data_IF_054074430659
#
_entry.id   IF_054074430659
#
_cell.length_a   1.000
_cell.length_b   1.000
_cell.length_c   1.000
_cell.angle_alpha   90.00
_cell.angle_beta   90.00
_cell.angle_gamma   90.00
#
_symmetry.space_group_name_H-M   'P 1'
#
loop_
_entity.id
_entity.type
_entity.pdbx_description
1 polymer ?
#
# COMPACT_ATOMS: atom_id res chain seq x y z
N UNK A 1 13.45 -4.22 -0.26
CA UNK A 1 13.23 -4.26 -1.37
C UNK A 1 14.86 -3.37 -2.44
N UNK A 2 15.31 -2.30 -1.66
CA UNK A 2 16.49 -1.54 -2.43
C UNK A 2 17.79 -2.42 -2.90
N UNK A 3 18.11 -3.40 -2.87
CA UNK A 3 19.26 -4.41 -2.82
C UNK A 3 18.83 -5.14 -3.82
N UNK A 4 17.54 -5.14 -4.36
CA UNK A 4 17.13 -6.79 -4.92
C UNK A 4 16.72 -5.95 -6.52
N UNK A 5 16.21 -4.91 -6.09
CA UNK A 5 15.83 -4.11 -7.29
C UNK A 5 16.32 -2.52 -7.78
N UNK A 6 17.81 -2.44 -8.50
CA UNK A 6 18.55 -1.44 -8.06
C UNK A 6 17.54 -0.27 -8.91
N UNK A 7 16.81 -0.66 -9.87
CA UNK A 7 16.34 0.83 -11.03
C UNK A 7 15.27 1.81 -9.89
N UNK A 8 15.13 0.92 -8.43
CA UNK A 8 13.98 1.80 -7.78
C UNK A 8 14.72 2.90 -7.27
N UNK A 9 16.30 2.83 -6.77
CA UNK A 9 16.79 3.91 -6.49
C UNK A 9 17.72 4.29 -7.55
N UNK A 10 17.57 4.16 -9.06
CA UNK A 10 18.12 5.36 -9.71
C UNK A 10 17.65 6.60 -9.88
N UNK A 11 16.29 7.20 -9.22
CA UNK A 11 16.38 8.03 -9.19
C UNK A 11 15.64 8.81 -8.05
N UNK A 12 15.30 9.60 -7.83
CA UNK A 12 14.18 9.92 -6.23
C UNK A 12 13.08 10.05 -6.50
N UNK A 13 12.65 10.17 -7.78
CA UNK A 13 11.30 10.02 -7.97
C UNK A 13 10.82 8.57 -7.90
N UNK A 14 11.43 7.64 -8.77
CA UNK A 14 11.25 6.21 -8.04
C UNK A 14 10.91 6.22 -6.79
N UNK A 15 12.56 6.59 -5.99
CA UNK A 15 12.41 6.41 -4.51
C UNK A 15 11.48 6.97 -3.50
N UNK A 16 11.16 8.31 -3.71
CA UNK A 16 10.30 8.67 -2.92
C UNK A 16 8.76 9.10 -3.45
N UNK A 17 8.24 8.31 -4.24
CA UNK A 17 7.03 7.75 -4.72
C UNK A 17 6.31 8.91 -4.17
N UNK A 18 4.90 9.83 -5.11
CA UNK A 18 4.02 10.57 -4.70
C UNK A 18 2.63 9.88 -5.37
N UNK A 19 3.07 8.50 -5.76
CA UNK A 19 2.02 7.71 -6.16
C UNK A 19 0.97 7.22 -4.81
N UNK A 20 -0.19 7.95 -4.84
CA UNK A 20 -1.12 7.72 -3.83
C UNK A 20 -2.54 6.90 -4.45
N UNK A 21 -2.23 5.30 -4.17
CA UNK A 21 -2.51 4.11 -4.94
C UNK A 21 -3.89 3.85 -4.14
N UNK A 22 -5.26 4.65 -4.22
CA UNK A 22 -6.38 4.75 -3.44
C UNK A 22 -6.52 5.91 -2.35
N UNK A 23 -4.74 6.01 -1.59
CA UNK A 23 -4.90 7.10 -0.59
C UNK A 23 -5.54 8.31 -0.35
N UNK A 24 -6.04 8.94 -1.82
CA UNK A 24 -6.27 10.46 -2.05
C UNK A 24 -7.57 9.86 -1.49
N UNK A 25 -8.49 9.02 -1.79
CA UNK A 25 -10.03 8.65 -1.73
C UNK A 25 -9.85 8.24 -0.39
N UNK A 26 -9.26 7.90 0.55
CA UNK A 26 -9.72 8.05 2.09
C UNK A 26 -9.28 9.02 2.78
N UNK A 27 -10.44 9.26 3.70
CA UNK A 27 -10.23 10.45 4.53
C UNK A 27 -8.66 10.54 5.29
N UNK A 28 -8.17 11.54 5.67
CA UNK A 28 -7.09 11.85 6.16
C UNK A 28 -7.51 11.47 7.80
N UNK A 29 -6.66 10.90 8.59
CA UNK A 29 -6.73 10.45 9.74
C UNK A 29 -6.06 11.34 10.65
N UNK A 30 -6.87 12.12 11.43
CA UNK A 30 -6.62 13.31 12.24
C UNK A 30 -6.70 13.17 13.52
N UNK A 31 -5.68 13.65 14.66
CA UNK A 31 -6.18 13.66 15.92
C UNK A 31 -7.20 14.19 16.90
N UNK A 32 -7.66 14.83 15.81
CA UNK A 32 -8.98 16.21 16.54
C UNK A 32 -10.28 15.50 16.20
N UNK A 33 -9.99 14.30 15.74
CA UNK A 33 -11.53 13.40 14.83
C UNK A 33 -12.14 12.94 16.01
N UNK A 34 -12.96 12.88 16.07
CA UNK A 34 -14.12 11.70 17.33
C UNK A 34 -13.49 10.29 16.94
N UNK A 35 -13.85 9.43 18.18
CA UNK A 35 -13.30 8.04 17.88
C UNK A 35 -13.34 7.36 17.16
N UNK A 36 -15.33 7.74 16.83
CA UNK A 36 -15.45 6.91 15.61
C UNK A 36 -15.34 7.13 14.46
N UNK A 37 -14.89 8.52 13.80
CA UNK A 37 -14.41 8.89 12.65
C UNK A 37 -13.03 8.32 12.11
N UNK A 38 -11.80 8.33 13.52
CA UNK A 38 -10.81 7.86 13.76
C UNK A 38 -11.03 6.12 13.33
N UNK A 39 -11.93 5.39 14.10
CA UNK A 39 -12.08 4.04 13.40
C UNK A 39 -12.29 3.70 12.27
N UNK A 40 -13.44 4.50 12.06
CA UNK A 40 -14.24 4.60 10.17
C UNK A 40 -13.05 4.30 9.51
N UNK A 41 -12.42 5.52 9.38
CA UNK A 41 -10.92 5.95 8.69
C UNK A 41 -10.20 5.26 8.72
N UNK A 42 -9.46 4.63 10.01
CA UNK A 42 -8.16 3.57 9.59
C UNK A 42 -9.03 2.51 9.52
N UNK A 43 -10.14 2.24 9.39
CA UNK A 43 -11.01 0.86 8.87
C UNK A 43 -10.69 0.62 7.29
N UNK A 44 -11.17 1.84 6.79
CA UNK A 44 -11.32 1.90 5.36
C UNK A 44 -9.91 2.54 4.80
N UNK A 45 -8.97 3.16 5.50
CA UNK A 45 -7.54 2.74 5.15
C UNK A 45 -6.56 1.89 5.28
N UNK A 46 -6.86 0.72 5.65
CA UNK A 46 -6.33 -0.40 6.66
C UNK A 46 -6.89 -1.40 5.29
N UNK A 47 -7.91 -1.53 5.24
CA UNK A 47 -8.73 -2.58 4.47
C UNK A 47 -8.25 -2.59 2.89
N UNK A 48 -8.19 -0.96 2.17
CA UNK A 48 -7.66 -0.80 1.10
C UNK A 48 -6.30 -1.74 0.43
N UNK A 49 -5.31 -1.88 1.54
CA UNK A 49 -4.35 -2.58 1.61
C UNK A 49 -4.55 -4.10 1.08
N UNK A 50 -5.65 -4.88 2.12
CA UNK A 50 -5.39 -5.83 2.61
C UNK A 50 -5.28 -6.85 0.75
N UNK A 51 -5.58 -6.66 -0.52
CA UNK A 51 -5.70 -7.35 -2.00
C UNK A 51 -4.00 -6.64 -2.42
N UNK A 52 -4.04 -5.56 -2.32
CA UNK A 52 -2.67 -4.88 -2.80
C UNK A 52 -1.36 -5.42 -1.62
N UNK A 53 -1.23 -6.01 -0.81
CA UNK A 53 -0.24 -6.82 -0.25
C UNK A 53 -0.14 -7.99 -0.24
N UNK A 54 -1.44 -8.71 -0.47
CA UNK A 54 -1.44 -10.24 -0.74
C UNK A 54 -0.33 -10.13 -2.20
N UNK A 55 -1.26 -9.31 -3.19
CA UNK A 55 -0.41 -8.82 -4.78
C UNK A 55 1.27 -9.24 -4.55
N UNK A 56 1.28 -7.86 -3.77
CA UNK A 56 2.95 -8.13 -3.77
C UNK A 56 3.69 -9.35 -3.02
N UNK A 57 3.26 -9.95 -2.14
CA UNK A 57 3.35 -11.24 -1.65
C UNK A 57 3.53 -12.24 -2.79
N UNK A 58 2.16 -12.54 -3.13
CA UNK A 58 2.16 -13.99 -4.21
C UNK A 58 2.85 -13.67 -5.34
N UNK A 59 3.26 -12.35 -5.91
CA UNK A 59 4.80 -11.67 -6.85
C UNK A 59 5.89 -12.35 -6.24
N UNK A 60 6.32 -11.87 -5.83
CA UNK A 60 7.39 -12.41 -4.94
C UNK A 60 7.82 -13.46 -4.36
N UNK A 61 6.73 -14.66 -3.70
CA UNK A 61 6.74 -15.74 -3.89
C UNK A 61 6.97 -16.71 -5.30
N UNK A 62 6.43 -16.20 -6.13
CA UNK A 62 6.79 -16.86 -7.51
C UNK A 62 7.70 -16.63 -8.14
N UNK A 63 9.11 -15.76 -7.70
CA UNK A 63 9.78 -15.75 -7.72
C UNK A 63 11.43 -16.82 -7.25
N UNK A 64 10.97 -17.27 -6.64
CA UNK A 64 11.61 -18.61 -6.38
C UNK A 64 12.46 -18.47 -5.35
N UNK A 65 13.72 -19.14 -4.69
CA UNK A 65 14.00 -18.99 -3.19
C UNK A 65 14.76 -18.07 -3.22
N UNK A 66 15.63 -17.14 -3.70
CA UNK A 66 15.83 -15.66 -3.73
C UNK A 66 15.24 -14.81 -3.25
N UNK A 67 13.81 -14.62 -3.10
CA UNK A 67 13.13 -13.91 -2.43
C UNK A 67 12.56 -14.09 -1.29
N UNK A 68 12.60 -15.56 -0.65
CA UNK A 68 11.87 -15.85 0.40
C UNK A 68 11.69 -15.12 1.46
N UNK A 69 12.94 -14.28 1.33
CA UNK A 69 12.69 -13.28 2.72
C UNK A 69 11.70 -12.11 2.73
N UNK A 70 11.87 -11.08 1.44
CA UNK A 70 11.24 -10.74 0.92
C UNK A 70 9.79 -10.70 0.93
N UNK A 71 9.41 -12.35 0.36
CA UNK A 71 8.03 -12.81 0.72
C UNK A 71 7.29 -13.13 1.89
N UNK A 72 8.05 -13.85 2.56
CA UNK A 72 7.93 -13.79 4.07
C UNK A 72 7.42 -12.45 5.11
N UNK A 73 8.28 -11.38 4.89
CA UNK A 73 7.61 -10.18 5.21
C UNK A 73 7.07 -9.55 5.11
N UNK A 74 6.37 -9.73 3.64
CA UNK A 74 5.26 -9.33 2.87
C UNK A 74 3.85 -9.99 3.25
N UNK A 75 4.04 -11.58 3.63
CA UNK A 75 2.82 -12.54 4.28
C UNK A 75 2.45 -12.19 5.17
N UNK A 76 3.67 -11.88 6.78
CA UNK A 76 3.46 -11.96 7.73
C UNK A 76 2.66 -10.34 8.24
N UNK A 77 3.54 -9.39 7.46
CA UNK A 77 2.65 -8.09 6.72
C UNK A 77 0.95 -8.04 6.80
N UNK A 78 0.65 -8.71 5.62
CA UNK A 78 -0.48 -9.37 5.79
C UNK A 78 -1.11 -9.78 6.37
N UNK A 79 -0.94 -10.73 6.84
CA UNK A 79 -1.32 -11.38 8.35
C UNK A 79 -1.52 -10.37 9.36
N UNK A 80 -0.63 -9.50 9.89
CA UNK A 80 -0.99 -8.73 10.73
C UNK A 80 -2.03 -7.56 10.32
N UNK A 81 -2.37 -7.19 9.27
CA UNK A 81 -3.08 -6.13 8.18
C UNK A 81 -4.48 -6.92 9.02
N UNK A 82 -4.34 -8.35 8.04
CA UNK A 82 -5.57 -8.33 8.29
C UNK A 82 -6.14 -8.47 9.52
N UNK A 83 -5.42 -9.17 10.57
CA UNK A 83 -5.95 -9.62 11.72
C UNK A 83 -6.18 -7.83 12.89
N UNK A 84 -5.68 -6.85 11.93
CA UNK A 84 -5.64 -5.30 12.36
C UNK A 84 -7.15 -4.96 12.19
N UNK A 85 -7.36 -5.28 10.61
CA UNK A 85 -8.59 -5.00 10.15
C UNK A 85 -9.91 -5.80 11.01
N UNK A 86 -9.37 -6.47 11.33
CA UNK A 86 -10.81 -7.36 12.14
C UNK A 86 -10.75 -6.84 13.25
N UNK A 87 -10.19 -6.43 14.16
CA UNK A 87 -9.89 -5.79 15.57
C UNK A 87 -10.65 -4.54 15.49
N UNK A 88 -10.63 -3.65 14.30
CA UNK A 88 -10.89 -2.46 14.03
C UNK A 88 -12.20 -2.69 13.73
N UNK A 89 -12.75 -3.47 12.73
CA UNK A 89 -13.59 -3.62 12.52
C UNK A 89 -15.04 -4.30 13.98
N UNK A 90 -14.31 -4.84 14.50
CA UNK A 90 -15.03 -5.64 16.50
C UNK A 90 -14.85 -4.47 17.11
N UNK A 91 -14.38 -3.00 17.38
CA UNK A 91 -14.14 -2.14 18.12
C UNK A 91 -15.05 -1.14 17.30
N UNK A 92 -15.48 -1.28 16.26
CA UNK A 92 -16.91 -0.52 15.49
C UNK A 92 -17.65 -1.17 16.22
N UNK A 93 -18.20 -2.08 15.83
CA UNK A 93 -19.30 -3.17 15.67
C UNK A 93 -19.21 -3.15 17.44
N UNK A 94 -19.02 -3.41 18.70
CA UNK A 94 -19.29 -3.11 20.15
C UNK A 94 -19.72 -1.82 20.56
N UNK A 95 -19.09 -1.08 19.89
CA UNK A 95 -19.78 0.61 19.83
C UNK A 95 -20.58 1.31 19.92
N UNK A 96 -21.37 0.09 19.02
CA UNK A 96 -22.64 0.18 17.96
C UNK A 96 -22.75 1.27 16.85
N UNK A 97 -21.49 1.00 16.41
CA UNK A 97 -20.96 1.87 14.92
C UNK A 97 -21.01 1.22 13.93
N UNK A 98 -21.74 1.25 13.05
CA UNK A 98 -21.68 0.38 11.38
C UNK A 98 -20.35 0.69 11.16
N UNK A 99 -19.77 -0.88 10.47
CA UNK A 99 -18.82 -0.94 9.66
C UNK A 99 -19.10 0.08 8.54
N UNK A 100 -18.22 0.51 7.96
CA UNK A 100 -18.27 1.98 6.80
C UNK A 100 -18.58 0.82 5.68
N UNK A 101 -18.87 1.39 4.46
CA UNK A 101 -18.26 0.79 3.37
C UNK A 101 -18.27 2.09 2.70
N UNK A 102 -17.31 1.73 1.78
CA UNK A 102 -16.53 2.88 0.67
C UNK A 102 -14.79 2.54 0.49
N UNK A 103 -14.37 0.98 0.68
CA UNK A 103 -12.95 0.80 0.29
C UNK A 103 -13.38 0.75 -1.31
N UNK A 104 -11.82 1.21 -1.50
CA UNK A 104 -11.51 1.96 -3.20
C UNK A 104 -10.61 0.16 -3.47
N UNK A 105 -11.26 -0.82 -3.62
CA UNK A 105 -10.55 -2.33 -4.44
C UNK A 105 -10.15 -1.85 -5.52
N UNK A 106 -8.69 -1.28 -6.01
CA UNK A 106 -8.53 -1.34 -7.24
C UNK A 106 -7.77 -2.70 -7.71
N UNK A 107 -7.98 -3.00 -8.59
CA UNK A 107 -8.02 -4.19 -9.57
C UNK A 107 -6.22 -4.44 -9.60
N UNK A 108 -5.86 -5.17 -9.60
CA UNK A 108 -4.17 -5.48 -10.30
C UNK A 108 -4.14 -5.35 -11.45
N UNK A 109 -5.21 -4.84 -12.52
CA UNK A 109 -4.95 -4.28 -13.79
C UNK A 109 -5.08 -3.39 -14.28
N UNK A 110 -5.92 -2.24 -12.92
CA UNK A 110 -5.71 -0.88 -12.64
C UNK A 110 -4.51 -0.43 -12.25
N UNK A 111 -4.25 -0.77 -11.11
CA UNK A 111 -2.65 -0.73 -10.66
C UNK A 111 -1.67 -0.55 -11.69
N UNK A 112 -1.29 -1.81 -12.27
CA UNK A 112 -0.61 -1.94 -13.34
C UNK A 112 -0.80 -0.70 -14.37
N UNK A 113 -1.98 -0.40 -14.77
CA UNK A 113 -2.15 0.77 -15.53
C UNK A 113 -1.88 1.97 -15.30
N UNK A 114 -1.82 2.34 -13.71
CA UNK A 114 -2.04 4.10 -13.09
C UNK A 114 -0.24 3.42 -13.46
N UNK A 115 0.61 2.44 -12.75
CA UNK A 115 2.33 2.46 -12.63
C UNK A 115 2.99 2.64 -14.13
N UNK A 116 2.27 1.78 -14.92
CA UNK A 116 2.92 2.34 -16.16
C UNK A 116 2.64 3.66 -16.64
N UNK A 117 1.47 4.29 -16.73
CA UNK A 117 1.43 5.25 -16.96
C UNK A 117 2.48 6.51 -16.02
N UNK A 118 2.66 6.38 -14.83
CA UNK A 118 3.44 7.24 -14.48
C UNK A 118 5.42 6.50 -14.56
N UNK A 119 5.68 6.01 -14.65
CA UNK A 119 6.72 5.75 -15.32
C UNK A 119 7.05 5.86 -17.12
N UNK A 120 5.84 5.94 -17.62
CA UNK A 120 6.08 6.34 -19.12
C UNK A 120 6.15 7.88 -19.05
N UNK A 121 5.86 8.47 -18.35
CA UNK A 121 5.57 10.27 -18.15
C UNK A 121 7.13 10.18 -17.73
N UNK A 122 7.89 9.52 -16.69
CA UNK A 122 8.96 9.68 -16.36
C UNK A 122 9.89 9.65 -17.64
N UNK A 123 9.74 8.09 -18.37
CA UNK A 123 11.11 8.33 -19.54
C UNK A 123 10.43 9.44 -20.05
N UNK A 124 9.72 9.62 -20.98
CA UNK A 124 9.07 10.94 -21.57
C UNK A 124 9.91 12.13 -21.38
N UNK A 125 9.75 12.43 -20.05
CA UNK A 125 10.65 14.17 -19.60
C UNK A 125 12.25 13.32 -19.81
N UNK A 126 12.51 12.30 -19.53
CA UNK A 126 14.29 11.94 -19.74
C UNK A 126 14.37 11.64 -18.40
N UNK A 127 13.49 11.85 -17.10
CA UNK A 127 13.90 11.65 -15.64
C UNK A 127 14.09 10.21 -15.68
N UNK A 128 13.41 9.27 -15.92
CA UNK A 128 14.46 8.36 -15.85
C UNK A 128 14.96 6.98 -17.50
N UNK A 129 15.75 6.71 -17.23
CA UNK A 129 16.61 5.95 -18.50
C UNK A 129 15.94 4.28 -18.15
N UNK A 130 14.76 3.53 -18.54
CA UNK A 130 14.39 2.33 -18.18
C UNK A 130 13.52 1.52 -19.35
N UNK A 131 13.81 0.88 -19.67
CA UNK A 131 12.31 -0.10 -20.71
C UNK A 131 11.42 -0.28 -19.98
N UNK A 132 9.91 -0.01 -19.57
CA UNK A 132 9.24 -0.25 -19.06
C UNK A 132 8.30 -1.60 -19.39
N UNK A 133 9.18 -2.59 -19.03
CA UNK A 133 8.86 -3.86 -18.91
C UNK A 133 7.26 -4.08 -18.34
N UNK A 134 6.77 -5.53 -18.19
CA UNK A 134 5.50 -5.86 -17.38
C UNK A 134 5.84 -6.22 -15.67
N UNK A 135 7.41 -6.70 -16.19
CA UNK A 135 8.39 -6.84 -14.63
C UNK A 135 8.44 -6.38 -13.74
N UNK A 136 8.99 -4.58 -14.57
CA UNK A 136 9.40 -3.24 -14.29
C UNK A 136 8.39 -2.99 -13.76
N UNK A 137 7.04 -3.03 -13.98
CA UNK A 137 6.19 -2.11 -13.51
C UNK A 137 5.47 -3.11 -12.21
N UNK A 138 5.61 -4.64 -12.56
CA UNK A 138 4.86 -5.56 -11.13
C UNK A 138 5.82 -5.16 -9.99
N UNK A 139 7.31 -5.07 -10.01
CA UNK A 139 8.30 -4.71 -9.39
C UNK A 139 7.61 -3.13 -8.21
N UNK A 140 7.63 -2.19 -9.68
CA UNK A 140 7.71 -0.99 -9.05
C UNK A 140 6.27 -0.41 -8.20
N UNK A 141 5.30 -1.15 -8.40
CA UNK A 141 3.61 -1.11 -7.97
C UNK A 141 3.81 -1.70 -6.38
N UNK A 142 4.84 -2.84 -6.30
CA UNK A 142 4.75 -3.22 -5.15
C UNK A 142 5.70 -2.86 -4.49
N UNK A 143 6.56 -2.44 -4.56
CA UNK A 143 7.44 -0.95 -4.09
C UNK A 143 6.49 -0.04 -3.29
N UNK A 144 5.89 0.73 -4.69
CA UNK A 144 5.42 1.72 -4.00
C UNK A 144 3.67 1.19 -3.07
N UNK A 145 3.50 -0.25 -3.05
CA UNK A 145 2.07 -0.67 -2.29
C UNK A 145 3.36 -0.55 -1.02
N UNK A 146 4.09 -1.20 -1.01
CA UNK A 146 5.05 -1.37 0.52
C UNK A 146 5.08 -0.07 0.94
N UNK A 147 5.73 1.02 0.68
CA UNK A 147 5.97 2.26 0.84
C UNK A 147 5.46 3.27 1.38
N UNK A 148 3.90 3.20 0.45
CA UNK A 148 2.85 4.17 1.16
C UNK A 148 2.13 3.09 2.20
N UNK A 149 1.83 1.82 2.52
CA UNK A 149 0.99 1.33 3.53
C UNK A 149 2.20 1.55 4.38
N UNK A 150 3.92 1.55 4.20
CA UNK A 150 4.29 1.91 5.70
C UNK A 150 3.54 3.62 6.46
N UNK A 151 3.36 4.12 5.26
CA UNK A 151 3.16 5.59 5.82
C UNK A 151 1.71 5.51 6.11
N UNK A 152 0.88 4.84 5.83
CA UNK A 152 -0.61 4.82 6.39
C UNK A 152 -0.93 3.99 7.84
N UNK A 153 -0.01 3.17 8.07
CA UNK A 153 0.16 2.09 9.26
C UNK A 153 0.81 3.36 10.17
N UNK A 154 1.78 4.43 10.22
CA UNK A 154 1.95 5.57 10.82
C UNK A 154 0.81 6.31 10.91
N UNK A 155 0.02 7.01 9.60
CA UNK A 155 -0.98 7.61 10.11
C UNK A 155 -1.47 7.15 11.05
N UNK A 156 -2.19 6.02 10.76
CA UNK A 156 -3.20 5.36 11.90
C UNK A 156 -2.97 5.09 13.26
N UNK A 157 -1.63 4.70 13.29
CA UNK A 157 -1.27 4.97 14.82
C UNK A 157 -1.03 5.80 15.60
N UNK A 158 -0.67 7.14 14.61
CA UNK A 158 -0.60 8.21 15.42
C UNK A 158 -1.99 8.68 15.69
N UNK A 159 -3.19 8.72 14.48
CA UNK A 159 -4.58 9.06 15.01
C UNK A 159 -5.09 8.51 16.03
N UNK A 160 -5.06 7.01 16.05
CA UNK A 160 -5.90 6.47 16.73
C UNK A 160 -5.40 6.44 18.43
N UNK A 161 -4.00 6.30 18.53
CA UNK A 161 -2.72 6.52 19.80
C UNK A 161 -2.63 7.78 20.16
N UNK A 162 -2.79 8.89 19.64
CA UNK A 162 -2.06 10.24 19.99
C UNK A 162 -0.59 10.40 20.14
N UNK A 163 0.25 9.23 19.57
CA UNK A 163 1.38 9.11 19.73
C UNK A 163 2.46 9.58 19.02
#
# INVERSE_FOLDING_TARGET
MQTKYPFITSTNDLQETMLMLGVIVTKKCSLNLQLKDKLTNSYLKLSNYITPLYMAYSYEEAHGPQYTVLASVLRETSFFLNSTVSTVRHELLIRGHSVPAGQVVLTEKQLNRYTRGYLQELVNQNWLNLTITDDVVRIYRNYVIYSTFHDVITEVYTCVFGV
#
